data_IF_698885541123
#
_entry.id   IF_698885541123
#
_cell.length_a   1.000
_cell.length_b   1.000
_cell.length_c   1.000
_cell.angle_alpha   90.00
_cell.angle_beta   90.00
_cell.angle_gamma   90.00
#
_symmetry.space_group_name_H-M   'P 1'
#
loop_
_entity.id
_entity.type
_entity.pdbx_description
1 polymer ?
#
# COMPACT_ATOMS: atom_id res chain seq x y z
N UNK A 1 11.51 -21.60 -3.23
CA UNK A 1 10.28 -20.35 -4.11
C UNK A 1 9.19 -20.60 -4.34
N UNK A 2 8.06 -19.14 -4.69
CA UNK A 2 6.52 -19.80 -4.37
C UNK A 2 6.53 -20.97 -5.18
N UNK A 3 6.35 -20.68 -6.56
CA UNK A 3 6.36 -21.64 -7.39
C UNK A 3 7.09 -22.76 -7.73
N UNK A 4 6.12 -24.22 -7.71
CA UNK A 4 7.14 -25.19 -7.52
C UNK A 4 6.80 -26.18 -8.54
N UNK A 5 6.13 -26.02 -9.44
CA UNK A 5 6.09 -26.79 -10.83
C UNK A 5 4.53 -26.56 -11.30
N UNK A 6 4.43 -27.50 -12.19
CA UNK A 6 3.27 -27.71 -13.04
C UNK A 6 2.37 -28.98 -12.82
N UNK A 7 0.92 -29.26 -12.85
CA UNK A 7 0.41 -29.74 -11.85
C UNK A 7 0.08 -29.95 -13.87
N UNK A 8 0.48 -31.15 -14.23
CA UNK A 8 0.81 -32.21 -15.38
C UNK A 8 -0.96 -32.96 -15.98
N UNK A 9 -1.43 -32.99 -14.88
CA UNK A 9 -3.09 -33.85 -14.89
C UNK A 9 -3.97 -32.60 -15.52
N UNK A 10 -3.81 -31.71 -14.87
CA UNK A 10 -4.32 -30.31 -14.99
C UNK A 10 -3.86 -29.25 -16.51
N UNK A 11 -2.71 -29.71 -16.81
CA UNK A 11 -2.09 -28.88 -17.91
C UNK A 11 -1.99 -29.11 -19.20
N UNK A 12 -2.71 -28.33 -19.63
CA UNK A 12 -3.60 -28.84 -21.47
C UNK A 12 -2.04 -27.81 -22.08
N UNK A 13 -1.10 -27.46 -21.52
CA UNK A 13 0.13 -26.92 -22.49
C UNK A 13 -0.15 -25.73 -23.21
N UNK A 14 -1.36 -25.01 -22.85
CA UNK A 14 -1.70 -23.74 -23.95
C UNK A 14 -0.15 -22.85 -23.98
N UNK A 15 0.80 -22.86 -23.59
CA UNK A 15 1.94 -21.87 -22.95
C UNK A 15 1.46 -20.30 -22.80
N UNK A 16 0.25 -20.39 -21.81
CA UNK A 16 -0.46 -19.10 -22.07
C UNK A 16 1.37 -18.59 -20.75
N UNK A 17 1.96 -19.48 -19.62
CA UNK A 17 2.94 -19.33 -18.78
C UNK A 17 3.82 -18.71 -19.33
N UNK A 18 4.30 -18.80 -20.49
CA UNK A 18 5.58 -18.94 -21.40
C UNK A 18 5.66 -17.51 -21.67
N UNK A 19 4.44 -16.73 -21.89
CA UNK A 19 4.46 -14.80 -22.42
C UNK A 19 3.82 -14.76 -21.20
N UNK A 20 3.65 -14.80 -20.04
CA UNK A 20 2.69 -14.25 -18.97
C UNK A 20 3.85 -13.51 -18.11
N UNK A 21 4.86 -15.04 -18.21
CA UNK A 21 6.30 -14.64 -17.35
C UNK A 21 6.82 -13.04 -18.21
N UNK A 22 6.92 -12.12 -16.60
CA UNK A 22 7.16 -10.80 -17.04
C UNK A 22 9.41 -11.39 -17.40
N UNK A 23 9.71 -12.98 -16.90
CA UNK A 23 11.12 -13.15 -17.36
C UNK A 23 10.92 -14.39 -18.44
N UNK A 24 10.50 -13.90 -19.46
CA UNK A 24 10.26 -15.22 -20.69
C UNK A 24 11.62 -16.28 -20.73
N UNK A 25 11.30 -17.17 -20.93
CA UNK A 25 12.58 -18.24 -21.01
C UNK A 25 13.01 -18.40 -19.80
N UNK A 26 12.65 -17.76 -18.67
CA UNK A 26 13.80 -18.32 -17.13
C UNK A 26 13.46 -19.41 -16.66
N UNK A 27 11.81 -19.52 -16.90
CA UNK A 27 10.89 -20.65 -15.92
C UNK A 27 10.23 -21.63 -16.54
N UNK A 28 9.95 -21.02 -17.83
CA UNK A 28 9.37 -21.74 -18.63
C UNK A 28 9.86 -22.31 -19.94
N UNK A 29 9.44 -23.52 -20.51
CA UNK A 29 10.36 -23.72 -21.57
C UNK A 29 8.99 -24.71 -22.36
N UNK A 30 9.23 -24.85 -23.70
CA UNK A 30 8.27 -25.88 -24.32
C UNK A 30 9.06 -27.04 -24.69
N UNK A 31 8.81 -27.80 -24.14
CA UNK A 31 9.73 -29.30 -24.94
C UNK A 31 9.05 -29.59 -26.02
N UNK A 32 10.65 -29.59 -27.06
CA UNK A 32 10.38 -30.16 -28.34
C UNK A 32 9.67 -31.42 -29.02
N UNK A 33 10.04 -32.54 -28.19
CA UNK A 33 9.37 -33.54 -28.33
C UNK A 33 7.97 -33.72 -28.02
N UNK A 34 7.88 -33.44 -26.93
CA UNK A 34 6.37 -33.58 -26.16
C UNK A 34 5.38 -32.38 -26.30
N UNK A 35 6.09 -31.75 -26.70
CA UNK A 35 5.04 -30.41 -27.12
C UNK A 35 4.68 -29.74 -25.68
N UNK A 36 4.88 -30.72 -24.70
CA UNK A 36 4.55 -29.99 -23.46
C UNK A 36 5.18 -28.76 -22.62
N UNK A 37 4.44 -27.88 -21.83
CA UNK A 37 5.55 -26.75 -21.13
C UNK A 37 6.12 -27.49 -19.73
N UNK A 38 7.53 -27.10 -19.52
CA UNK A 38 8.47 -27.63 -18.89
C UNK A 38 8.37 -26.23 -17.77
N UNK A 39 8.37 -26.44 -16.61
CA UNK A 39 8.80 -25.48 -15.45
C UNK A 39 10.36 -25.68 -14.53
N UNK A 40 11.01 -24.84 -14.67
CA UNK A 40 12.29 -25.52 -14.39
C UNK A 40 12.85 -23.63 -13.59
N UNK A 41 13.25 -23.80 -12.70
CA UNK A 41 13.93 -22.72 -11.96
C UNK A 41 15.17 -22.41 -12.43
N UNK A 42 15.79 -22.96 -12.84
CA UNK A 42 18.04 -23.02 -13.09
C UNK A 42 18.04 -22.14 -11.65
N UNK A 43 17.61 -22.77 -10.40
CA UNK A 43 18.54 -21.81 -9.07
C UNK A 43 18.10 -20.03 -8.93
N UNK A 44 17.07 -19.68 -10.42
CA UNK A 44 17.02 -18.21 -10.07
C UNK A 44 15.74 -17.76 -9.59
N UNK A 45 15.55 -17.03 -8.97
CA UNK A 45 14.41 -16.03 -7.97
C UNK A 45 13.87 -15.53 -8.66
N UNK A 46 12.56 -16.15 -8.83
CA UNK A 46 11.08 -16.20 -8.82
C UNK A 46 10.81 -14.53 -8.17
N UNK A 47 9.52 -13.71 -9.50
CA UNK A 47 9.57 -11.92 -9.22
C UNK A 47 7.90 -12.51 -8.03
N UNK A 48 7.25 -13.41 -7.98
CA UNK A 48 6.43 -13.90 -7.45
C UNK A 48 5.28 -12.86 -7.74
N UNK A 49 5.27 -12.59 -8.97
CA UNK A 49 4.20 -11.78 -9.20
C UNK A 49 3.01 -12.41 -9.86
N UNK A 50 2.87 -13.64 -9.92
CA UNK A 50 1.47 -14.83 -9.78
C UNK A 50 0.89 -14.50 -11.31
N UNK A 51 1.70 -13.75 -12.12
CA UNK A 51 0.83 -13.34 -13.48
C UNK A 51 0.84 -15.20 -14.12
N UNK A 52 2.17 -15.74 -14.07
CA UNK A 52 1.34 -17.53 -14.90
C UNK A 52 0.12 -18.16 -13.86
N UNK A 53 0.15 -17.80 -12.85
CA UNK A 53 -0.99 -18.36 -12.06
C UNK A 53 -2.34 -17.41 -12.02
N UNK A 54 -2.40 -16.38 -12.45
CA UNK A 54 -3.97 -15.57 -12.93
C UNK A 54 -4.03 -15.99 -14.29
N UNK A 55 -3.44 -15.96 -14.91
CA UNK A 55 -3.45 -16.72 -16.55
C UNK A 55 -3.91 -17.86 -16.50
N UNK A 56 -3.35 -18.79 -16.05
CA UNK A 56 -3.41 -20.02 -16.11
C UNK A 56 -5.33 -20.41 -16.17
N UNK A 57 -5.34 -21.14 -17.52
CA UNK A 57 -6.78 -21.68 -17.48
C UNK A 57 -7.83 -22.42 -17.09
N UNK A 58 -6.31 -23.61 -16.85
CA UNK A 58 -6.87 -25.00 -15.20
C UNK A 58 -6.53 -25.15 -14.28
N UNK A 59 -5.80 -23.87 -14.08
CA UNK A 59 -5.32 -23.63 -12.68
C UNK A 59 -3.90 -25.07 -12.00
N UNK A 60 -3.05 -24.36 -12.96
CA UNK A 60 -2.15 -25.94 -13.15
C UNK A 60 -0.86 -25.45 -12.89
N UNK A 61 -0.69 -24.39 -12.31
CA UNK A 61 0.71 -23.62 -11.82
C UNK A 61 0.79 -24.03 -10.12
N UNK A 62 1.27 -24.72 -9.48
CA UNK A 62 1.58 -25.32 -8.34
C UNK A 62 2.74 -24.04 -7.70
N UNK A 63 2.03 -23.52 -6.47
CA UNK A 63 3.21 -22.50 -5.67
C UNK A 63 2.38 -22.80 -4.16
N UNK A 64 3.35 -22.42 -3.41
CA UNK A 64 3.86 -22.19 -1.91
C UNK A 64 3.80 -20.53 -1.46
N UNK A 65 3.52 -20.93 -0.20
CA UNK A 65 3.87 -19.64 0.73
C UNK A 65 3.38 -18.31 -0.09
N UNK A 66 2.55 -18.22 -0.90
CA UNK A 66 1.58 -17.56 -1.54
C UNK A 66 0.00 -16.73 -1.21
N UNK A 67 -0.18 -17.84 -0.03
CA UNK A 67 -2.01 -17.98 0.01
C UNK A 67 -2.81 -18.84 -1.14
N UNK A 68 -3.75 -18.52 -0.94
CA UNK A 68 -4.72 -19.38 -1.76
C UNK A 68 -5.08 -17.81 -2.81
N UNK A 69 -5.26 -18.41 -3.68
CA UNK A 69 -5.52 -17.81 -5.23
C UNK A 69 -7.28 -17.08 -5.09
N UNK A 70 -7.05 -15.95 -5.12
CA UNK A 70 -8.99 -15.66 -5.44
C UNK A 70 -9.27 -15.70 -6.57
N UNK A 71 -10.24 -16.45 -6.22
CA UNK A 71 -11.18 -17.04 -7.70
C UNK A 71 -12.08 -15.20 -8.12
N UNK A 72 -12.33 -14.70 -9.60
CA UNK A 72 -12.84 -13.87 -10.08
C UNK A 72 -14.67 -14.34 -10.38
N UNK A 73 -15.27 -14.88 -8.75
CA UNK A 73 -16.25 -15.56 -9.18
C UNK A 73 -17.50 -14.42 -9.78
N UNK A 74 -17.87 -14.35 -10.36
CA UNK A 74 -18.76 -13.03 -11.08
C UNK A 74 -18.48 -11.62 -11.79
N UNK A 75 -16.82 -11.49 -10.90
CA UNK A 75 -16.08 -10.70 -11.39
C UNK A 75 -15.54 -10.65 -13.20
N UNK A 76 -15.17 -11.55 -14.13
CA UNK A 76 -14.91 -11.41 -15.14
C UNK A 76 -14.69 -10.33 -16.12
N UNK A 77 -16.39 -9.68 -15.84
CA UNK A 77 -16.56 -8.39 -16.73
C UNK A 77 -16.04 -7.29 -15.24
N UNK A 78 -15.37 -6.57 -15.34
CA UNK A 78 -15.30 -5.54 -14.35
C UNK A 78 -15.78 -4.30 -14.74
N UNK A 79 -15.85 -4.12 -15.93
CA UNK A 79 -16.60 -2.66 -16.42
C UNK A 79 -18.36 -3.21 -15.84
N UNK A 80 -18.81 -4.30 -16.05
CA UNK A 80 -19.86 -4.35 -15.68
C UNK A 80 -20.23 -4.47 -13.66
N UNK A 81 -19.35 -4.68 -13.14
CA UNK A 81 -19.07 -5.16 -11.73
C UNK A 81 -19.09 -3.59 -11.15
N UNK A 82 -17.73 -2.78 -11.68
CA UNK A 82 -17.69 -1.74 -10.86
C UNK A 82 -17.25 -0.69 -12.72
N UNK A 83 -18.59 0.37 -12.86
CA UNK A 83 -18.92 0.77 -13.58
C UNK A 83 -17.76 2.35 -13.27
N UNK A 84 -17.07 3.00 -14.40
CA UNK A 84 -16.46 4.05 -14.62
C UNK A 84 -16.83 5.28 -13.31
N UNK A 85 -18.35 5.69 -13.77
CA UNK A 85 -18.35 6.61 -12.44
C UNK A 85 -18.64 5.84 -11.44
N UNK A 86 -18.79 5.21 -11.00
CA UNK A 86 -18.41 4.59 -9.49
C UNK A 86 -17.38 4.55 -9.01
N UNK A 87 -16.22 4.10 -9.69
CA UNK A 87 -14.85 4.31 -9.50
C UNK A 87 -14.33 5.51 -9.53
N UNK A 88 -14.72 6.55 -10.35
CA UNK A 88 -14.45 8.31 -10.33
C UNK A 88 -14.73 8.67 -9.27
N UNK A 89 -16.54 8.59 -8.83
CA UNK A 89 -16.67 9.01 -7.44
C UNK A 89 -15.48 8.92 -6.00
N UNK A 90 -15.59 7.38 -6.27
CA UNK A 90 -14.59 6.82 -5.55
C UNK A 90 -13.58 7.28 -5.08
N UNK A 91 -12.50 7.48 -6.09
CA UNK A 91 -11.41 8.18 -5.83
C UNK A 91 -11.66 9.69 -5.71
N UNK A 92 -12.49 10.43 -6.56
CA UNK A 92 -12.59 11.70 -6.58
C UNK A 92 -12.93 12.17 -4.90
N UNK A 93 -14.02 11.54 -4.48
CA UNK A 93 -14.38 11.63 -2.97
C UNK A 93 -13.60 11.34 -1.87
N UNK A 94 -11.81 11.06 -1.95
CA UNK A 94 -11.39 10.43 -1.14
C UNK A 94 -11.10 11.77 -0.57
N UNK A 95 -10.84 11.98 0.58
CA UNK A 95 -10.46 13.43 1.31
C UNK A 95 -9.22 12.44 2.66
N UNK A 96 -8.53 13.93 2.66
CA UNK A 96 -7.92 13.54 4.16
C UNK A 96 -8.44 14.52 5.63
N UNK A 97 -8.76 13.32 6.55
CA UNK A 97 -9.79 13.14 7.39
C UNK A 97 -8.74 13.68 8.45
N UNK A 98 -8.85 14.59 9.21
CA UNK A 98 -7.94 15.07 10.29
C UNK A 98 -8.73 15.22 11.80
N UNK A 99 -10.46 14.82 11.94
CA UNK A 99 -10.72 14.79 12.97
C UNK A 99 -11.67 13.40 12.81
N UNK A 100 -11.10 12.60 14.48
CA UNK A 100 -11.63 11.35 14.23
C UNK A 100 -12.53 11.40 15.85
N UNK A 101 -13.46 10.66 15.37
CA UNK A 101 -14.32 10.11 16.77
C UNK A 101 -13.47 9.06 17.31
N UNK A 102 -13.61 9.31 19.25
CA UNK A 102 -13.11 8.90 19.57
C UNK A 102 -13.24 7.36 20.01
N UNK A 103 -12.94 6.78 18.93
CA UNK A 103 -13.65 5.35 18.47
C UNK A 103 -12.68 4.79 18.04
N UNK A 104 -11.85 3.45 18.64
CA UNK A 104 -11.28 2.43 17.91
C UNK A 104 -11.68 1.62 16.63
N UNK A 105 -11.06 1.04 15.56
CA UNK A 105 -11.26 0.82 14.82
C UNK A 105 -11.12 -0.85 14.99
N UNK A 106 -11.74 -1.92 14.66
CA UNK A 106 -11.49 -3.26 14.84
C UNK A 106 -10.73 -3.84 14.05
N UNK A 107 -9.63 -4.59 14.70
CA UNK A 107 -8.64 -4.77 14.36
C UNK A 107 -8.90 -5.59 12.57
N UNK A 108 -9.98 -6.59 13.06
CA UNK A 108 -10.20 -7.40 11.39
C UNK A 108 -10.65 -6.25 10.52
N UNK A 109 -11.10 -5.13 10.72
CA UNK A 109 -11.01 -4.10 9.68
C UNK A 109 -9.74 -3.04 9.17
N UNK A 110 -8.87 -3.16 10.31
CA UNK A 110 -7.56 -2.46 9.91
C UNK A 110 -7.18 -3.57 8.82
N UNK A 111 -7.04 -5.02 9.29
CA UNK A 111 -6.36 -6.57 8.62
C UNK A 111 -7.31 -6.16 7.19
N UNK A 112 -8.59 -6.09 6.80
CA UNK A 112 -8.85 -5.47 5.97
C UNK A 112 -8.33 -4.45 4.82
N UNK A 113 -7.82 -3.36 5.24
CA UNK A 113 -7.07 -2.09 4.81
C UNK A 113 -5.42 -2.91 4.86
N UNK A 114 -4.45 -3.57 5.17
CA UNK A 114 -3.58 -4.12 4.78
C UNK A 114 -3.48 -4.93 4.30
N UNK A 115 -4.79 -5.70 4.23
CA UNK A 115 -4.81 -6.75 2.97
C UNK A 115 -4.35 -6.14 1.95
N UNK A 116 -5.70 -4.87 1.28
CA UNK A 116 -5.62 -4.11 0.29
C UNK A 116 -4.09 -3.56 0.26
N UNK A 117 -3.85 -3.09 1.00
CA UNK A 117 -2.22 -2.49 0.81
C UNK A 117 -1.32 -3.25 0.42
N UNK A 118 -0.97 -4.62 0.47
CA UNK A 118 -0.32 -5.63 -0.04
C UNK A 118 -0.53 -6.34 -1.41
N UNK A 119 -1.62 -6.07 -2.19
CA UNK A 119 -1.83 -5.83 -3.52
C UNK A 119 -1.29 -4.61 -4.38
N UNK A 120 -0.79 -3.68 -3.55
CA UNK A 120 -0.71 -2.33 -4.63
C UNK A 120 0.97 -3.20 -5.69
N UNK A 121 0.55 -2.52 -6.83
CA UNK A 121 2.13 -2.57 -7.55
C UNK A 121 2.86 -2.39 -6.69
N UNK A 122 4.34 -2.84 -7.18
CA UNK A 122 5.60 -2.22 -6.35
C UNK A 122 6.59 -2.72 -7.65
N UNK A 123 7.38 -1.61 -7.48
CA UNK A 123 8.97 -2.18 -8.43
C UNK A 123 9.32 -3.58 -8.81
N UNK A 124 9.27 -3.80 -9.75
CA UNK A 124 9.33 -5.59 -9.99
C UNK A 124 9.02 -6.71 -9.01
N UNK A 125 7.48 -5.91 -8.17
CA UNK A 125 7.04 -6.82 -7.55
C UNK A 125 7.81 -7.34 -6.02
N UNK A 126 8.55 -6.33 -6.24
CA UNK A 126 9.57 -6.55 -4.74
C UNK A 126 9.34 -6.82 -3.62
N UNK A 127 8.17 -6.15 -3.23
CA UNK A 127 7.30 -6.21 -1.70
C UNK A 127 7.92 -6.40 -0.32
N UNK A 128 9.01 -5.41 -0.61
CA UNK A 128 9.77 -5.35 0.71
C UNK A 128 9.30 -4.56 1.66
N UNK A 129 8.21 -3.73 1.96
CA UNK A 129 7.55 -2.82 2.73
C UNK A 129 7.02 -4.05 3.83
N UNK A 130 7.50 -3.14 4.55
CA UNK A 130 6.32 -3.41 6.34
C UNK A 130 5.49 -2.52 6.70
N UNK A 131 4.62 -2.97 7.69
CA UNK A 131 3.49 -2.62 8.11
C UNK A 131 3.74 -2.85 9.45
N UNK A 132 3.10 -1.51 10.08
CA UNK A 132 3.23 -1.59 12.07
C UNK A 132 1.83 -0.59 12.08
N UNK A 133 0.87 -0.62 12.76
CA UNK A 133 -0.14 -0.63 13.18
C UNK A 133 0.29 -0.26 14.71
N UNK A 134 -0.19 1.58 15.36
CA UNK A 134 0.38 1.89 16.47
C UNK A 134 -1.11 2.14 16.93
N UNK A 135 -1.49 1.82 17.81
CA UNK A 135 -3.01 2.36 18.82
C UNK A 135 -2.93 2.46 19.99
N UNK A 136 -1.90 2.54 20.55
CA UNK A 136 -1.32 3.26 21.51
C UNK A 136 -1.22 4.73 21.90
N UNK A 137 -2.29 5.54 22.64
CA UNK A 137 -1.94 6.66 22.85
C UNK A 137 -0.66 7.67 23.01
N UNK A 138 -0.31 6.92 24.41
CA UNK A 138 0.80 7.05 24.89
C UNK A 138 1.90 7.22 23.72
N UNK A 139 2.31 5.73 23.13
CA UNK A 139 3.25 5.68 22.20
C UNK A 139 3.48 6.90 21.20
N UNK A 140 1.65 7.15 20.12
CA UNK A 140 1.88 8.04 19.50
C UNK A 140 1.72 9.64 19.91
N UNK A 141 1.52 9.90 21.39
CA UNK A 141 2.07 11.12 21.88
C UNK A 141 3.85 11.47 21.94
N UNK A 142 4.52 10.35 22.44
CA UNK A 142 5.95 10.23 21.91
C UNK A 142 6.73 10.38 21.36
N UNK A 143 6.16 9.91 19.76
CA UNK A 143 6.50 10.28 18.66
C UNK A 143 5.98 11.42 17.86
N UNK A 144 4.94 12.11 18.54
CA UNK A 144 4.37 13.63 18.05
C UNK A 144 5.40 14.22 18.35
N UNK A 145 5.68 14.16 19.97
CA UNK A 145 6.51 15.24 20.43
C UNK A 145 8.03 15.41 19.74
N UNK A 146 8.72 14.06 19.51
CA UNK A 146 10.01 14.06 19.31
C UNK A 146 9.55 14.20 17.86
N UNK A 147 8.73 14.06 17.13
CA UNK A 147 8.77 14.63 15.70
C UNK A 147 8.59 16.09 15.35
N UNK A 148 7.88 17.03 16.54
CA UNK A 148 8.12 18.06 16.43
C UNK A 148 8.93 18.96 17.08
N UNK A 149 10.32 18.71 17.84
CA UNK A 149 11.03 18.60 18.03
C UNK A 149 12.51 18.53 17.19
N UNK A 150 12.48 17.75 16.47
CA UNK A 150 12.94 17.00 15.08
C UNK A 150 13.10 18.34 14.22
N UNK A 151 11.68 18.42 14.06
CA UNK A 151 11.37 19.39 12.99
C UNK A 151 11.48 21.14 13.23
N UNK A 152 11.65 21.27 14.68
CA UNK A 152 11.78 22.50 15.13
C UNK A 152 13.98 22.89 14.94
N UNK A 153 14.39 22.14 14.73
CA UNK A 153 15.97 22.17 14.82
C UNK A 153 16.31 22.44 13.56
N UNK A 154 15.53 22.53 12.28
CA UNK A 154 15.73 23.20 11.10
C UNK A 154 15.00 24.60 10.98
N UNK A 155 15.44 25.47 11.12
CA UNK A 155 14.85 26.57 11.41
C UNK A 155 13.74 26.96 9.74
N UNK A 156 14.59 26.74 9.00
CA UNK A 156 14.12 27.19 7.34
C UNK A 156 12.69 26.08 7.71
N UNK A 157 12.61 24.90 8.07
CA UNK A 157 11.66 23.87 8.06
C UNK A 157 10.48 24.69 9.16
N UNK A 158 10.89 24.97 9.93
CA UNK A 158 9.88 24.99 11.07
C UNK A 158 9.75 26.39 11.08
N UNK A 159 9.69 27.24 10.25
CA UNK A 159 9.41 28.61 9.48
C UNK A 159 8.06 28.14 8.98
N UNK A 160 8.03 27.00 8.28
CA UNK A 160 7.25 26.66 7.61
C UNK A 160 5.86 26.14 8.08
N UNK A 161 5.81 25.23 9.14
CA UNK A 161 5.49 24.70 10.03
C UNK A 161 5.29 25.55 11.23
N UNK A 162 5.52 26.33 12.02
CA UNK A 162 5.25 26.64 13.06
C UNK A 162 4.11 27.59 13.55
N UNK A 163 3.43 28.34 12.18
CA UNK A 163 1.86 28.80 12.26
C UNK A 163 1.01 27.62 12.54
N UNK A 164 1.13 26.77 11.67
CA UNK A 164 0.21 25.03 11.54
C UNK A 164 0.30 24.74 12.97
N UNK A 165 1.38 24.52 13.94
CA UNK A 165 1.91 24.03 15.25
C UNK A 165 1.22 24.58 16.05
N UNK A 166 1.41 25.91 15.95
CA UNK A 166 0.88 27.27 16.67
C UNK A 166 -0.86 27.07 17.18
N UNK A 167 -1.70 26.58 16.15
CA UNK A 167 -2.94 26.35 16.42
C UNK A 167 -3.04 24.85 16.95
N UNK A 168 -2.86 23.96 15.36
CA UNK A 168 -3.24 22.15 16.29
C UNK A 168 -2.47 22.13 17.62
N UNK A 169 -1.89 22.34 18.24
CA UNK A 169 -1.26 22.23 19.75
C UNK A 169 -2.29 22.43 20.60
N UNK A 170 -3.43 23.39 20.30
CA UNK A 170 -4.11 23.84 21.09
C UNK A 170 -5.56 22.84 21.28
N UNK A 171 -5.38 22.46 19.76
CA UNK A 171 -6.73 21.39 19.49
C UNK A 171 -6.74 20.01 19.58
N UNK A 172 -5.39 19.38 19.54
CA UNK A 172 -5.08 17.85 19.73
C UNK A 172 -4.08 17.85 20.53
N UNK A 173 -4.23 16.75 21.19
CA UNK A 173 -3.55 16.18 22.55
C UNK A 173 -2.17 15.38 22.01
N UNK A 174 -1.99 14.30 20.39
CA UNK A 174 -1.63 14.30 19.79
C UNK A 174 -1.27 14.95 18.45
N UNK A 175 -0.69 16.05 18.34
CA UNK A 175 -0.92 17.24 17.00
C UNK A 175 -0.41 16.62 15.80
N UNK A 176 0.87 15.76 15.52
CA UNK A 176 1.36 15.42 14.66
C UNK A 176 -0.01 14.31 13.86
N UNK A 177 -0.68 13.55 14.56
CA UNK A 177 -1.27 12.91 14.29
C UNK A 177 -3.38 12.83 14.57
N UNK A 178 -3.44 14.40 14.65
CA UNK A 178 -4.84 14.79 14.92
C UNK A 178 -5.66 13.68 15.66
N UNK A 179 -4.85 13.11 17.13
CA UNK A 179 -6.39 12.47 17.76
C UNK A 179 -6.41 11.55 17.23
N UNK A 180 -5.94 10.61 15.91
CA UNK A 180 -6.19 10.07 15.37
C UNK A 180 -6.13 8.44 16.04
N UNK A 181 -7.19 7.49 16.59
CA UNK A 181 -7.32 6.23 17.17
C UNK A 181 -5.88 5.09 17.09
N UNK A 182 -5.40 5.25 15.63
CA UNK A 182 -4.50 4.63 14.94
C UNK A 182 -3.48 5.31 13.72
N UNK A 183 -2.55 5.01 13.80
CA UNK A 183 -1.47 5.11 12.52
C UNK A 183 -0.98 4.31 12.28
N UNK A 184 -1.00 3.96 10.97
CA UNK A 184 -0.01 3.00 9.81
C UNK A 184 0.81 3.59 9.46
N UNK A 185 1.96 3.12 9.98
CA UNK A 185 3.48 3.32 9.70
C UNK A 185 4.10 2.12 8.43
N UNK A 186 4.40 2.78 7.26
CA UNK A 186 5.05 1.73 6.48
C UNK A 186 6.84 2.05 6.06
N UNK A 187 7.57 0.83 6.60
CA UNK A 187 8.61 1.23 6.63
C UNK A 187 9.37 1.01 4.76
N UNK A 188 10.47 0.95 4.35
CA UNK A 188 10.83 0.03 3.10
C UNK A 188 12.70 0.45 2.99
N UNK A 189 13.01 -0.85 3.40
CA UNK A 189 14.62 -0.80 2.67
C UNK A 189 15.21 -0.26 1.52
N UNK A 190 14.08 -0.23 1.26
CA UNK A 190 14.69 0.58 -0.78
C UNK A 190 15.30 1.80 0.00
N UNK A 191 15.61 2.71 -1.30
CA UNK A 191 16.06 3.90 -1.39
C UNK A 191 14.59 4.86 -1.32
N UNK A 192 14.85 6.04 -1.39
CA UNK A 192 13.79 6.83 -1.29
C UNK A 192 12.87 7.02 -2.66
N UNK A 193 13.56 6.96 -4.03
CA UNK A 193 13.22 6.76 -5.08
C UNK A 193 11.86 5.83 -4.88
N UNK A 194 12.99 4.41 -5.24
CA UNK A 194 12.24 2.80 -5.36
C UNK A 194 10.98 2.79 -4.17
N UNK A 195 11.72 3.00 -3.23
CA UNK A 195 10.29 2.85 -1.70
C UNK A 195 9.44 3.59 -1.72
N UNK A 196 9.68 5.27 -2.03
CA UNK A 196 8.59 6.38 -1.97
C UNK A 196 7.56 6.10 -2.99
N UNK A 197 7.95 5.31 -4.54
CA UNK A 197 6.92 5.17 -5.34
C UNK A 197 6.08 4.04 -4.93
N UNK A 198 6.71 3.08 -4.14
CA UNK A 198 5.88 1.75 -3.53
C UNK A 198 4.81 2.31 -2.67
N UNK A 199 5.77 2.88 -1.46
CA UNK A 199 5.00 3.54 -0.63
C UNK A 199 3.22 4.44 -1.03
N UNK A 200 3.83 5.15 -2.23
CA UNK A 200 2.49 6.04 -2.85
C UNK A 200 1.74 5.13 -3.47
N UNK A 201 2.21 4.10 -4.17
CA UNK A 201 0.92 2.99 -4.19
C UNK A 201 0.41 2.68 -3.04
N UNK A 202 0.78 1.89 -2.39
CA UNK A 202 0.39 1.10 -0.39
C UNK A 202 -0.93 2.05 -0.54
N UNK A 203 -0.13 3.01 0.23
CA UNK A 203 -0.88 4.40 0.42
C UNK A 203 -2.18 4.29 -0.34
N UNK A 204 -2.25 4.96 -1.39
CA UNK A 204 -3.75 4.97 -2.13
C UNK A 204 -4.18 3.85 -2.45
N UNK A 205 -4.55 2.46 -2.74
CA UNK A 205 -4.55 1.18 -2.14
C UNK A 205 -5.89 1.00 -0.82
N UNK A 206 -4.91 1.84 0.37
CA UNK A 206 -5.03 1.78 1.49
C UNK A 206 -6.09 1.95 1.82
N UNK A 207 -5.84 3.97 1.21
CA UNK A 207 -6.80 4.86 1.38
C UNK A 207 -8.33 4.66 0.92
N UNK A 208 -8.26 3.83 -0.40
CA UNK A 208 -9.23 3.54 -1.12
C UNK A 208 -10.30 2.38 -0.33
N UNK A 209 -9.74 1.66 -0.02
CA UNK A 209 -10.21 0.29 0.79
C UNK A 209 -10.78 0.90 2.01
N UNK A 210 -10.18 1.74 2.90
CA UNK A 210 -10.25 2.45 3.95
C UNK A 210 -11.55 3.15 4.12
N UNK A 211 -11.89 4.28 2.83
CA UNK A 211 -13.23 4.83 3.01
C UNK A 211 -14.46 4.25 2.28
N UNK A 212 -14.03 3.10 1.43
CA UNK A 212 -15.00 1.88 1.70
C UNK A 212 -15.63 1.10 2.53
N UNK A 213 -14.78 0.90 3.29
CA UNK A 213 -15.16 0.49 5.31
C UNK A 213 -15.39 1.97 5.64
N UNK A 214 -15.91 2.85 5.34
CA UNK A 214 -16.26 4.38 6.55
C UNK A 214 -15.25 5.09 7.47
N UNK A 215 -14.19 5.01 6.73
CA UNK A 215 -12.71 4.99 7.36
C UNK A 215 -12.12 6.56 7.18
N UNK A 216 -12.24 6.93 7.45
CA UNK A 216 -11.13 8.28 7.17
C UNK A 216 -9.51 8.10 7.32
N UNK A 217 -8.80 8.84 6.78
CA UNK A 217 -7.68 9.11 6.79
C UNK A 217 -6.72 9.99 6.04
N UNK A 218 -5.26 10.33 6.89
CA UNK A 218 -4.87 11.57 6.30
C UNK A 218 -3.09 10.62 6.38
N UNK A 219 -2.63 11.23 4.90
CA UNK A 219 -1.08 10.83 4.78
C UNK A 219 -0.30 11.79 6.03
N UNK A 220 0.66 11.15 6.50
CA UNK A 220 1.32 12.46 7.51
C UNK A 220 2.86 12.59 6.98
N UNK A 221 2.99 13.63 6.19
CA UNK A 221 4.38 14.36 5.64
C UNK A 221 5.29 14.87 6.78
N UNK A 222 4.73 15.25 7.74
CA UNK A 222 5.93 15.57 8.94
C UNK A 222 6.67 14.68 9.51
N UNK A 223 6.24 12.78 9.59
CA UNK A 223 6.82 11.85 10.15
C UNK A 223 8.29 11.33 9.08
N UNK A 224 7.96 11.76 8.11
CA UNK A 224 8.79 11.53 7.07
C UNK A 224 9.86 12.42 7.00
N UNK A 225 9.67 13.72 6.96
CA UNK A 225 10.46 14.65 7.41
C UNK A 225 11.48 14.70 8.30
N UNK A 226 11.04 14.30 9.25
CA UNK A 226 11.44 14.30 10.50
C UNK A 226 12.20 13.09 10.54
N UNK A 227 11.86 12.12 10.38
CA UNK A 227 12.87 10.52 9.97
C UNK A 227 13.63 10.82 9.15
N UNK A 228 13.80 11.35 8.08
CA UNK A 228 14.55 11.43 7.33
C UNK A 228 15.77 12.42 7.22
N UNK A 229 15.52 13.44 8.52
CA UNK A 229 16.76 14.61 9.51
C UNK A 229 17.09 13.58 10.54
N UNK A 230 16.32 12.91 10.96
CA UNK A 230 16.70 11.66 12.17
C UNK A 230 15.91 10.24 12.21
N UNK A 231 16.44 9.51 12.23
CA UNK A 231 16.93 8.18 11.78
C UNK A 231 16.34 7.43 13.17
N UNK A 232 16.67 8.54 14.36
CA UNK A 232 16.21 7.81 15.49
C UNK A 232 14.64 7.84 16.27
N UNK A 233 13.90 8.32 15.43
CA UNK A 233 12.31 8.62 15.68
C UNK A 233 12.03 7.22 14.85
N UNK A 234 12.23 6.65 14.49
CA UNK A 234 11.39 5.31 14.13
C UNK A 234 11.77 4.30 15.12
N UNK A 235 13.19 4.47 15.95
CA UNK A 235 13.24 3.50 17.28
C UNK A 235 12.33 3.86 18.15
N UNK A 236 11.68 5.26 18.61
CA UNK A 236 10.81 5.12 19.65
C UNK A 236 10.16 4.10 19.63
N UNK A 237 8.98 3.99 17.94
CA UNK A 237 8.03 2.98 17.61
C UNK A 237 8.49 1.45 17.52
N UNK A 238 9.60 1.46 17.50
CA UNK A 238 10.49 0.06 17.25
C UNK A 238 10.32 -0.26 15.71
N UNK A 239 10.41 0.74 14.57
CA UNK A 239 9.94 0.99 13.32
C UNK A 239 11.43 0.43 12.85
N UNK A 240 10.85 -0.30 11.42
CA UNK A 240 12.00 -0.86 10.81
C UNK A 240 12.09 -0.12 9.91
N UNK A 241 13.58 -0.34 9.12
CA UNK A 241 13.94 0.36 7.04
C UNK A 241 14.13 1.47 7.44
N UNK A 242 15.07 2.52 6.58
CA UNK A 242 15.05 3.62 6.49
C UNK A 242 14.21 4.72 6.17
N UNK A 243 13.50 4.44 5.17
CA UNK A 243 12.33 5.06 4.90
C UNK A 243 10.62 4.78 5.47
N UNK A 244 10.30 5.84 6.02
CA UNK A 244 9.26 5.98 6.81
C UNK A 244 8.37 6.67 6.80
N UNK A 245 7.09 6.09 6.44
CA UNK A 245 5.47 7.40 6.08
C UNK A 245 4.80 6.50 6.91
N UNK A 246 3.79 7.48 7.37
CA UNK A 246 2.88 7.02 8.34
C UNK A 246 1.46 7.69 7.54
N UNK A 247 0.35 6.95 8.08
CA UNK A 247 -1.04 7.62 7.86
C UNK A 247 -1.56 7.35 8.78
N UNK A 248 -2.66 8.33 8.88
CA UNK A 248 -3.61 8.42 10.34
C UNK A 248 -5.23 7.10 9.65
N UNK A 249 -5.51 6.61 10.61
CA UNK A 249 -6.79 6.24 10.35
C UNK A 249 -7.77 5.87 11.65
N UNK A 250 -8.85 6.01 11.59
CA UNK A 250 -10.17 5.99 12.18
C UNK A 250 -11.29 6.60 11.57
N UNK A 251 -12.58 6.68 12.33
CA UNK A 251 -13.91 6.95 12.45
C UNK A 251 -13.86 8.60 11.86
N UNK A 252 -14.09 9.18 10.80
CA UNK A 252 -14.47 10.99 10.42
C UNK A 252 -15.25 10.86 11.17
N UNK A 253 -14.57 12.21 12.15
CA UNK A 253 -15.81 13.33 12.95
C UNK A 253 -16.04 14.61 12.18
N UNK A 254 -15.97 14.40 10.45
CA UNK A 254 -16.56 15.39 9.82
C UNK A 254 -17.13 14.82 8.61
N UNK A 255 -17.96 15.81 7.48
CA UNK A 255 -18.70 15.35 6.51
C UNK A 255 -18.05 15.98 5.72
N UNK A 256 -18.16 15.47 4.31
CA UNK A 256 -17.82 16.15 3.51
C UNK A 256 -18.89 16.08 2.26
N UNK A 257 -19.31 17.39 2.34
CA UNK A 257 -20.45 17.79 1.32
C UNK A 257 -20.60 17.62 -0.08
N UNK A 258 -19.26 17.73 -0.39
CA UNK A 258 -19.32 17.66 -2.38
C UNK A 258 -17.65 17.25 -2.35
N UNK A 259 -17.91 17.17 -4.23
CA UNK A 259 -16.04 17.11 -3.89
C UNK A 259 -15.84 18.38 -4.76
N UNK A 260 -14.64 18.44 -4.27
CA UNK A 260 -13.91 19.91 -4.40
C UNK A 260 -13.63 19.91 -5.73
N UNK A 261 -13.40 20.48 -6.71
CA UNK A 261 -13.08 20.92 -8.18
C UNK A 261 -11.84 20.88 -8.33
N UNK A 262 -11.02 20.79 -9.07
CA UNK A 262 -9.60 20.33 -10.22
C UNK A 262 -9.31 21.59 -10.79
N UNK A 263 -8.45 21.90 -10.79
CA UNK A 263 -7.62 22.32 -12.47
C UNK A 263 -7.50 21.33 -13.42
N UNK A 264 -7.94 21.23 -14.62
CA UNK A 264 -7.73 20.55 -15.53
C UNK A 264 -6.32 20.44 -16.01
N UNK A 265 -5.59 19.22 -16.22
CA UNK A 265 -4.53 18.94 -17.06
C UNK A 265 -4.17 19.52 -18.66
N UNK A 266 -3.40 19.94 -18.69
CA UNK A 266 -2.59 19.87 -20.46
C UNK A 266 -2.21 18.85 -20.28
N UNK A 267 -3.29 17.96 -20.98
CA UNK A 267 -2.49 16.71 -22.43
C UNK A 267 -2.25 16.65 -23.62
N UNK A 268 -0.92 15.99 -24.22
CA UNK A 268 -1.11 16.30 -25.36
C UNK A 268 -1.05 15.12 -25.87
N UNK A 269 -1.86 14.40 -26.67
CA UNK A 269 -1.91 13.09 -27.93
C UNK A 269 -0.79 13.61 -29.01
N UNK A 270 -0.24 12.70 -28.81
CA UNK A 270 1.43 12.31 -30.25
C UNK A 270 1.13 11.44 -31.00
#
# INVERSE_FOLDING_TARGET
MPIVGIDYEKCNSCGICLTACPLPGYFYSRDLESSKVIYDSHGKKCLTCGQCISQCPEDAILYEKMGDSITFDGIRDIKSYLPYEKIFNTISACRSTRRYKNQKVPKDVLEKVIKAMSYAPTGINMRAESFTVISDQDTLRILSDAIIEELKKDESQWRMFRRQFSIINTIYKIPVYYDAPHVIFISSPLNIIMGGFNIGNIITYGRIAAQSLGLGTCWNGWTQIANNSNPRIRRVAKLKGPLLIAFTIGYPDVEFYRIPPRYEKEVRFI
#
